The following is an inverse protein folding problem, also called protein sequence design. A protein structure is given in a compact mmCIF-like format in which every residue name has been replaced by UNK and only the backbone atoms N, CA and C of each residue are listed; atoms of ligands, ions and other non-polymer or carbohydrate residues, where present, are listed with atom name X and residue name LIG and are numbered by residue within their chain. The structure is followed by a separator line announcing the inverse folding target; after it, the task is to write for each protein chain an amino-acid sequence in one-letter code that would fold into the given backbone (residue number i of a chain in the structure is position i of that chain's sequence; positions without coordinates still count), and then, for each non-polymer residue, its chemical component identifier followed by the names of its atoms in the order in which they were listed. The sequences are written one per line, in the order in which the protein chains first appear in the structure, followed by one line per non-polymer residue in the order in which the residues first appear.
data_IF_005583312455
#
_entry.id   IF_005583312455
#
_cell.length_a   1.000
_cell.length_b   1.000
_cell.length_c   1.000
_cell.angle_alpha   90.00
_cell.angle_beta   90.00
_cell.angle_gamma   90.00
#
_symmetry.space_group_name_H-M   'P 1'
#
loop_
_entity.id
_entity.type
_entity.pdbx_description
1 polymer ?
#
# COMPACT_ATOMS: atom_id res chain seq x y z
N UNK A 1 14.84 8.92 17.62
CA UNK A 1 13.31 9.85 17.64
C UNK A 1 12.86 8.27 18.05
N UNK A 2 12.18 7.80 19.60
CA UNK A 2 11.25 6.81 19.73
C UNK A 2 10.07 6.51 19.15
N UNK A 3 9.42 6.18 17.99
CA UNK A 3 8.32 6.40 17.25
C UNK A 3 8.09 5.22 18.26
N UNK A 4 7.15 5.64 19.39
CA UNK A 4 5.77 4.55 19.69
C UNK A 4 4.98 4.28 18.92
N UNK A 5 5.33 3.00 18.50
CA UNK A 5 4.73 2.28 17.42
C UNK A 5 2.92 2.05 17.93
N UNK A 6 2.62 3.08 17.79
CA UNK A 6 0.94 2.21 17.59
C UNK A 6 1.02 0.98 16.89
N UNK A 7 0.63 0.04 16.89
CA UNK A 7 0.49 -1.53 16.88
C UNK A 7 0.05 -1.87 15.51
N UNK A 8 -1.02 -0.82 14.95
CA UNK A 8 -1.09 -0.70 13.93
C UNK A 8 -0.64 -0.43 12.58
N UNK A 9 -1.00 -2.13 11.23
CA UNK A 9 -0.71 -1.66 10.20
C UNK A 9 -0.64 -0.43 9.23
N UNK A 10 0.21 -0.24 8.90
CA UNK A 10 -0.37 1.22 8.06
C UNK A 10 -0.10 0.51 6.54
N UNK A 11 -1.34 0.90 5.94
CA UNK A 11 -1.77 0.31 4.43
C UNK A 11 -1.50 1.67 3.59
N UNK A 12 -0.89 1.33 2.64
CA UNK A 12 -0.38 2.28 1.48
C UNK A 12 -1.80 2.50 0.59
N UNK A 13 -1.51 3.58 -0.13
CA UNK A 13 -3.12 3.47 -1.05
C UNK A 13 -2.53 2.87 -2.50
N UNK A 14 -1.29 1.67 -2.46
CA UNK A 14 -1.64 1.15 -3.44
C UNK A 14 -1.81 -0.58 -2.92
N UNK A 15 -2.12 -0.65 -1.19
CA UNK A 15 -2.57 -1.70 -0.90
C UNK A 15 -0.86 -2.50 -0.09
N UNK A 16 -0.37 -1.91 -0.75
CA UNK A 16 1.06 -2.29 0.09
C UNK A 16 1.07 -2.36 1.65
N UNK A 17 1.50 -3.03 2.54
CA UNK A 17 1.54 -2.69 4.16
C UNK A 17 2.87 -2.33 4.34
N UNK A 18 3.03 -0.39 4.61
CA UNK A 18 4.39 -0.34 4.90
C UNK A 18 4.68 -0.47 6.29
N UNK A 19 4.21 -0.99 7.07
CA UNK A 19 4.79 -1.19 8.26
C UNK A 19 5.64 -2.87 8.56
N UNK A 20 5.39 -3.27 7.03
CA UNK A 20 5.89 -4.55 6.49
C UNK A 20 7.54 -4.38 6.16
N UNK A 21 7.39 -3.31 5.25
CA UNK A 21 8.67 -3.19 4.11
C UNK A 21 9.50 -2.42 4.94
N UNK A 22 10.75 -3.02 4.20
CA UNK A 22 12.20 -2.95 4.99
C UNK A 22 12.82 -1.60 5.19
N UNK A 23 12.19 -0.64 4.09
CA UNK A 23 12.70 0.78 4.40
C UNK A 23 11.62 1.67 5.33
N UNK A 24 11.07 1.15 5.37
CA UNK A 24 9.95 1.85 6.94
C UNK A 24 10.30 1.30 8.31
N UNK A 25 10.69 0.39 8.48
CA UNK A 25 11.77 -0.71 9.72
C UNK A 25 12.81 -0.14 9.51
N UNK A 26 13.73 0.47 8.58
CA UNK A 26 15.26 1.17 8.69
C UNK A 26 14.71 2.62 9.09
N UNK A 27 13.69 3.33 8.96
CA UNK A 27 13.49 4.51 9.17
C UNK A 27 14.04 5.49 8.14
N UNK A 28 13.88 4.64 6.96
CA UNK A 28 13.89 5.67 5.60
C UNK A 28 13.18 5.85 4.60
N UNK A 29 11.91 5.67 5.66
CA UNK A 29 10.94 5.97 4.37
C UNK A 29 9.56 5.94 5.84
N UNK A 30 8.69 7.34 5.78
CA UNK A 30 7.97 6.94 6.92
C UNK A 30 6.50 6.88 6.47
N UNK A 31 6.50 6.20 5.07
CA UNK A 31 4.84 5.47 5.10
C UNK A 31 4.39 6.00 3.98
N UNK A 32 3.40 5.75 3.25
CA UNK A 32 3.21 6.65 2.08
C UNK A 32 2.16 7.71 2.70
N UNK A 33 1.41 7.50 3.56
CA UNK A 33 0.60 8.40 3.94
C UNK A 33 1.22 10.22 4.40
N UNK A 34 2.38 9.94 4.66
CA UNK A 34 3.67 10.91 5.25
C UNK A 34 4.11 11.69 4.22
N UNK A 35 4.69 12.34 4.40
CA UNK A 35 4.80 13.72 4.10
C UNK A 35 6.65 13.14 3.09
N UNK A 36 6.81 12.12 3.72
CA UNK A 36 8.27 11.81 3.62
C UNK A 36 8.22 10.01 3.21
N UNK A 37 7.54 9.62 2.56
CA UNK A 37 6.86 8.13 1.32
C UNK A 37 8.61 8.00 0.76
N UNK A 38 9.11 6.73 0.61
CA UNK A 38 9.97 5.97 -0.37
C UNK A 38 10.02 6.85 -2.19
N UNK A 39 8.98 6.99 -2.33
CA UNK A 39 8.54 7.78 -3.66
C UNK A 39 7.81 8.92 -3.31
N UNK A 40 8.40 10.18 -3.75
CA UNK A 40 7.24 11.52 -3.46
C UNK A 40 6.73 11.75 -4.74
N UNK A 41 7.35 11.22 -6.18
CA UNK A 41 6.75 11.20 -7.23
C UNK A 41 5.39 10.11 -7.49
N UNK A 42 4.74 9.80 -6.58
CA UNK A 42 4.72 8.44 -6.92
C UNK A 42 2.81 8.80 -7.17
N UNK A 43 2.82 8.21 -8.03
CA UNK A 43 1.36 8.95 -9.06
C UNK A 43 -0.01 8.19 -8.67
N UNK A 44 0.17 7.07 -8.04
CA UNK A 44 -0.82 6.48 -7.01
C UNK A 44 -1.05 6.80 -5.98
N UNK A 45 -0.13 7.80 -5.29
CA UNK A 45 -0.35 8.81 -4.24
C UNK A 45 -0.93 9.89 -4.74
N UNK A 46 -0.35 10.59 -6.00
CA UNK A 46 -1.16 12.13 -5.97
C UNK A 46 -2.45 11.66 -6.50
N UNK A 47 -3.04 10.37 -7.39
CA UNK A 47 -4.44 10.20 -7.81
C UNK A 47 -4.93 9.52 -6.51
N UNK A 48 -4.98 9.32 -5.34
CA UNK A 48 -5.20 8.84 -4.28
C UNK A 48 -6.04 10.14 -3.38
N UNK A 49 -4.96 11.18 -2.91
CA UNK A 49 -4.97 12.24 -2.40
C UNK A 49 -5.87 13.07 -2.58
N UNK A 50 -5.81 13.35 -4.24
CA UNK A 50 -6.82 14.00 -4.89
C UNK A 50 -8.21 13.79 -4.72
N UNK A 51 -8.18 12.09 -4.79
CA UNK A 51 -9.87 11.47 -4.70
C UNK A 51 -10.23 11.25 -3.11
N UNK A 52 -9.59 11.70 -2.32
CA UNK A 52 -9.40 11.52 -0.94
C UNK A 52 -9.56 10.17 -0.76
N UNK A 53 -9.11 9.55 -1.46
CA UNK A 53 -9.31 7.91 -0.75
C UNK A 53 -8.01 7.23 0.20
N UNK A 54 -8.26 6.18 0.95
CA UNK A 54 -7.62 5.89 1.97
C UNK A 54 -7.10 4.74 1.29
N UNK A 55 -7.29 3.88 0.26
CA UNK A 55 -6.75 3.03 -0.57
C UNK A 55 -7.01 3.43 -1.99
N UNK A 56 -6.61 2.73 -3.39
CA UNK A 56 -7.01 2.27 -4.52
C UNK A 56 -8.01 1.92 -4.38
N UNK A 57 -8.40 0.75 -3.60
CA UNK A 57 -9.76 -0.04 -3.29
C UNK A 57 -11.05 0.80 -3.37
N UNK A 58 -11.36 1.87 -3.45
CA UNK A 58 -11.84 2.80 -3.26
C UNK A 58 -12.15 3.33 -4.83
N UNK A 59 -11.42 3.07 -5.40
CA UNK A 59 -11.65 3.42 -7.09
C UNK A 59 -12.70 2.58 -7.42
N UNK A 60 -13.76 3.06 -8.44
CA UNK A 60 -14.47 2.72 -8.44
C UNK A 60 -14.88 2.70 -10.19
N UNK A 61 -13.53 3.22 -11.23
CA UNK A 61 -13.70 3.63 -12.40
C UNK A 61 -13.35 2.43 -12.86
N UNK A 62 -13.14 1.21 -12.38
CA UNK A 62 -12.57 0.38 -13.21
C UNK A 62 -13.53 -1.29 -12.30
N UNK A 63 -13.62 -2.17 -13.41
CA UNK A 63 -14.16 -3.49 -12.79
C UNK A 63 -12.64 -4.16 -12.41
N UNK A 64 -11.90 -4.17 -13.40
CA UNK A 64 -10.09 -4.45 -12.95
C UNK A 64 -9.10 -3.54 -12.36
N UNK A 65 -8.65 -4.12 -11.35
CA UNK A 65 -7.74 -2.49 -10.64
C UNK A 65 -6.12 -3.10 -12.13
N UNK A 66 -6.06 -4.15 -12.74
CA UNK A 66 -5.32 -4.62 -13.73
C UNK A 66 -5.65 -3.17 -14.76
N UNK A 67 -6.56 -3.06 -14.66
CA UNK A 67 -6.78 -1.63 -16.09
C UNK A 67 -6.23 -0.54 -15.49
N UNK A 68 -5.71 -0.28 -14.53
CA UNK A 68 -5.28 0.96 -14.02
C UNK A 68 -3.89 1.07 -14.62
N UNK A 69 -3.66 2.53 -15.58
CA UNK A 69 -2.07 2.08 -15.67
C UNK A 69 -0.84 2.45 -14.92
N UNK A 70 -1.61 3.72 -13.70
CA UNK A 70 -0.94 4.22 -12.69
C UNK A 70 -0.69 2.99 -11.81
N UNK A 71 -1.39 2.20 -11.54
CA UNK A 71 -1.23 0.69 -10.63
C UNK A 71 -0.48 -0.11 -11.05
N UNK A 72 -1.11 -0.56 -12.41
CA UNK A 72 -0.63 -2.08 -12.96
C UNK A 72 0.27 -1.85 -13.87
N UNK A 73 1.15 -1.42 -14.58
CA UNK A 73 2.14 -0.94 -15.24
C UNK A 73 3.54 -1.78 -15.20
N UNK A 74 4.50 -2.13 -16.14
CA UNK A 74 5.57 -3.00 -16.58
C UNK A 74 6.41 -3.11 -15.01
N UNK A 75 7.27 -1.87 -14.24
CA UNK A 75 7.67 -1.39 -13.40
C UNK A 75 6.91 -2.17 -12.29
N UNK A 76 5.68 -1.35 -11.94
CA UNK A 76 5.13 -2.24 -11.07
C UNK A 76 5.19 -3.92 -10.62
N UNK A 77 4.67 -4.23 -11.96
CA UNK A 77 5.06 -6.36 -12.16
C UNK A 77 6.46 -6.07 -12.14
N UNK A 78 7.50 -5.54 -11.87
CA UNK A 78 8.58 -6.38 -12.11
C UNK A 78 8.95 -6.17 -10.36
N UNK A 79 8.86 -5.10 -9.88
CA UNK A 79 8.91 -5.21 -8.27
C UNK A 79 8.09 -5.56 -7.43
N UNK A 80 7.06 -6.10 -7.73
CA UNK A 80 5.73 -7.26 -7.37
C UNK A 80 6.52 -8.43 -7.50
N UNK A 81 7.20 -8.65 -8.76
CA UNK A 81 8.16 -9.95 -8.40
C UNK A 81 9.42 -10.02 -7.59
N UNK A 82 10.11 -9.46 -7.92
CA UNK A 82 11.48 -8.72 -6.96
C UNK A 82 11.10 -8.92 -5.31
N UNK A 83 9.90 -8.31 -4.62
CA UNK A 83 9.78 -8.00 -3.60
C UNK A 83 8.51 -9.60 -2.91
N UNK A 84 8.56 -10.00 -3.88
CA UNK A 84 7.47 -11.16 -3.68
C UNK A 84 5.83 -10.11 -3.10
N UNK A 85 5.15 -8.72 -3.31
CA UNK A 85 4.33 -8.50 -3.21
C UNK A 85 3.12 -8.29 -4.07
N UNK A 86 1.83 -8.60 -3.80
CA UNK A 86 1.05 -8.52 -4.29
C UNK A 86 -0.55 -7.60 -4.07
N UNK A 87 0.03 -6.73 -4.91
CA UNK A 87 -0.91 -5.56 -4.51
C UNK A 87 -2.08 -5.67 -5.03
N UNK A 88 -2.39 -6.21 -6.33
CA UNK A 88 -3.61 -6.17 -6.97
C UNK A 88 -5.00 -7.19 -6.01
N UNK A 89 -4.11 -8.31 -5.95
CA UNK A 89 -4.72 -8.81 -4.63
C UNK A 89 -5.31 -8.36 -3.16
N UNK A 90 -4.48 -7.71 -2.65
CA UNK A 90 -4.27 -7.09 -1.58
C UNK A 90 -5.21 -5.97 -1.77
N UNK A 91 -5.78 -5.32 -2.87
CA UNK A 91 -6.45 -4.09 -3.27
C UNK A 91 -7.64 -4.82 -3.14
N UNK A 92 -8.02 -6.01 -3.74
CA UNK A 92 -8.76 -6.78 -4.13
C UNK A 92 -9.44 -7.60 -2.58
N UNK A 93 -8.71 -7.68 -1.86
CA UNK A 93 -8.75 -8.54 -0.62
C UNK A 93 -9.26 -6.91 0.64
N UNK A 94 -8.61 -5.99 0.28
CA UNK A 94 -9.51 -4.89 1.12
C UNK A 94 -11.15 -4.38 0.52
N UNK A 95 -10.97 -4.69 -0.82
CA UNK A 95 -12.51 -4.17 -1.20
C UNK A 95 -13.59 -5.09 -1.36
N UNK A 96 -13.34 -6.64 -0.59
CA UNK A 96 -14.34 -7.34 0.09
C UNK A 96 -14.38 -7.49 1.29
N UNK A 97 -13.27 -7.36 2.10
CA UNK A 97 -13.39 -7.04 3.41
C UNK A 97 -13.42 -5.79 4.20
N UNK A 98 -13.73 -4.99 3.70
CA UNK A 98 -12.64 -3.43 4.10
C UNK A 98 -10.86 -2.88 4.61
N UNK A 99 -10.75 -2.12 4.78
CA UNK A 99 -9.56 -1.27 5.32
C UNK A 99 -9.47 -1.95 6.74
N UNK A 100 -10.03 -2.17 7.83
CA UNK A 100 -10.04 -2.39 8.82
C UNK A 100 -9.67 -3.46 9.16
N UNK A 101 -10.52 -4.39 8.37
CA UNK A 101 -10.37 -6.41 8.23
C UNK A 101 -9.04 -6.78 7.87
N UNK A 102 -8.66 -5.46 6.66
CA UNK A 102 -7.35 -6.56 6.28
C UNK A 102 -6.22 -5.68 6.91
N UNK A 103 -6.36 -4.74 7.95
CA UNK A 103 -5.01 -3.83 8.68
C UNK A 103 -5.22 -5.37 10.17
N UNK A 104 -6.27 -5.90 10.40
CA UNK A 104 -6.07 -7.20 11.23
C UNK A 104 -5.46 -8.42 10.76
N UNK A 105 -5.62 -8.55 9.23
CA UNK A 105 -4.74 -9.71 8.84
C UNK A 105 -3.27 -9.46 8.57
N UNK A 106 -3.27 -8.19 8.85
CA UNK A 106 -1.59 -7.66 8.55
C UNK A 106 -1.13 -7.76 9.94
N UNK A 107 -1.71 -7.65 11.47
CA UNK A 107 -1.12 -8.31 12.55
C UNK A 107 -0.12 -9.17 12.55
N UNK A 108 1.01 -9.63 13.05
CA UNK A 108 1.93 -9.94 13.46
C UNK A 108 3.15 -10.56 12.63
N UNK A 109 4.00 -11.21 13.02
CA UNK A 109 5.40 -11.19 12.68
C UNK A 109 5.19 -11.58 10.53
N UNK A 110 6.09 -11.33 10.09
CA UNK A 110 6.44 -11.69 8.93
C UNK A 110 6.07 -13.14 9.00
N UNK A 111 5.37 -13.80 7.88
CA UNK A 111 6.16 -15.39 7.39
C UNK A 111 6.86 -15.01 6.51
N UNK A 112 8.23 -15.15 6.91
CA UNK A 112 9.49 -15.39 6.17
C UNK A 112 9.14 -16.30 5.25
#
# INVERSE_FOLDING_TARGET
MNHNITNEPIIAYCGLCCTNCGMFIKDKCQGCHSDKPMNSNCKMKACSMERGFSTCALCKDFGDFKQCKKLYNIVSRFFGFIFNTDRIGNLNRIKTIGLDRFKQEQIGPKKL
#
